data_IF_916721386264
#
_entry.id   IF_916721386264
#
_cell.length_a   1.000
_cell.length_b   1.000
_cell.length_c   1.000
_cell.angle_alpha   90.00
_cell.angle_beta   90.00
_cell.angle_gamma   90.00
#
_symmetry.space_group_name_H-M   'P 1'
#
loop_
_entity.id
_entity.type
_entity.pdbx_description
1 polymer ?
#
# COMPACT_ATOMS: atom_id res chain seq x y z
N UNK A 1 9.13 -16.91 -1.73
CA UNK A 1 7.39 -15.58 -1.76
C UNK A 1 7.09 -15.31 -0.79
N UNK A 2 7.06 -13.76 -0.59
CA UNK A 2 7.25 -13.20 0.50
C UNK A 2 5.67 -12.89 0.44
N UNK A 3 4.60 -12.49 1.06
CA UNK A 3 3.33 -12.84 1.42
C UNK A 3 3.15 -11.34 2.56
N UNK A 4 2.41 -10.29 2.30
CA UNK A 4 1.57 -9.76 2.94
C UNK A 4 0.21 -9.78 3.01
N UNK A 5 -0.26 -9.95 4.17
CA UNK A 5 -1.92 -9.86 4.54
C UNK A 5 -2.43 -8.49 4.83
N UNK A 6 -3.09 -7.99 4.19
CA UNK A 6 -3.31 -6.62 4.73
C UNK A 6 -4.41 -6.47 5.85
N UNK A 7 -5.23 -7.85 6.25
CA UNK A 7 -6.44 -8.07 7.10
C UNK A 7 -5.70 -8.35 8.49
N UNK A 8 -4.97 -9.23 8.23
CA UNK A 8 -3.83 -9.66 9.26
C UNK A 8 -2.83 -9.18 9.93
N UNK A 9 -2.41 -8.46 8.77
CA UNK A 9 -0.88 -7.91 9.08
C UNK A 9 -1.35 -6.45 9.27
N UNK A 10 -2.46 -5.68 8.78
CA UNK A 10 -2.50 -4.22 9.22
C UNK A 10 -3.79 -3.80 9.86
N UNK A 11 -5.06 -3.57 8.88
CA UNK A 11 -6.29 -3.40 9.52
C UNK A 11 -7.20 -4.12 8.39
N UNK A 12 -8.45 -4.52 9.32
CA UNK A 12 -9.51 -4.96 9.16
C UNK A 12 -10.59 -3.75 8.39
N UNK A 13 -10.32 -2.81 8.28
CA UNK A 13 -11.05 -1.29 7.55
C UNK A 13 -9.89 -0.27 7.38
N UNK A 14 -8.84 -0.44 6.78
CA UNK A 14 -7.98 0.54 6.07
C UNK A 14 -8.51 1.78 4.91
N UNK A 15 -8.94 2.84 5.83
CA UNK A 15 -9.34 3.98 4.50
C UNK A 15 -8.65 5.18 4.62
N UNK A 16 -7.86 5.84 5.90
CA UNK A 16 -6.86 6.95 5.69
C UNK A 16 -6.32 7.31 5.23
N UNK A 17 -5.44 8.17 5.26
CA UNK A 17 -4.45 8.33 4.40
C UNK A 17 -3.35 8.45 5.13
N UNK A 18 -3.19 9.80 6.19
CA UNK A 18 -2.04 9.86 6.87
C UNK A 18 -2.42 9.75 8.01
N UNK A 19 -0.65 9.48 9.16
CA UNK A 19 -1.04 9.00 10.66
C UNK A 19 -2.28 10.34 11.18
N UNK A 20 -2.11 11.08 10.85
CA UNK A 20 -2.67 12.64 11.67
C UNK A 20 -4.46 12.36 11.05
N UNK A 21 -4.80 11.38 10.34
CA UNK A 21 -5.77 11.00 10.17
C UNK A 21 -6.52 10.09 11.37
N UNK A 22 -7.99 9.95 11.59
CA UNK A 22 -8.90 8.70 11.99
C UNK A 22 -8.43 7.49 11.71
N UNK A 23 -8.32 6.17 12.45
CA UNK A 23 -8.18 5.07 11.88
C UNK A 23 -6.78 4.43 11.37
N UNK A 24 -6.51 3.25 10.38
CA UNK A 24 -5.46 2.73 10.11
C UNK A 24 -5.31 3.64 8.60
N UNK A 25 -4.12 3.79 8.13
CA UNK A 25 -3.70 4.62 7.13
C UNK A 25 -2.96 4.30 6.02
N UNK A 26 -3.18 4.68 4.46
CA UNK A 26 -2.33 4.68 3.87
C UNK A 26 -0.50 4.64 3.87
N UNK A 27 -0.69 6.17 4.79
CA UNK A 27 0.96 5.99 4.89
C UNK A 27 1.79 5.33 6.39
N UNK A 28 1.01 4.57 7.12
CA UNK A 28 1.32 3.75 7.80
C UNK A 28 1.46 2.42 7.19
N UNK A 29 0.17 2.33 6.40
CA UNK A 29 1.04 0.87 5.64
C UNK A 29 2.37 0.95 4.73
N UNK A 30 2.31 1.93 4.31
CA UNK A 30 2.85 2.17 3.12
C UNK A 30 4.68 1.87 3.76
N UNK A 31 4.69 2.88 4.82
CA UNK A 31 5.75 2.78 5.41
C UNK A 31 6.21 1.40 6.69
N UNK A 32 5.56 1.35 7.15
CA UNK A 32 5.86 0.26 8.15
C UNK A 32 5.13 -1.20 7.76
N UNK A 33 4.69 -1.41 6.55
CA UNK A 33 4.38 -3.12 5.99
C UNK A 33 4.33 -2.92 4.85
N UNK A 34 4.77 -2.11 3.95
CA UNK A 34 5.02 -2.79 2.28
C UNK A 34 6.15 -2.05 1.50
N UNK A 35 6.91 -1.34 2.24
CA UNK A 35 8.05 -0.96 1.78
C UNK A 35 9.22 -1.43 2.31
N UNK A 36 9.03 -1.96 4.31
CA UNK A 36 10.20 -2.92 4.55
C UNK A 36 9.50 -3.89 3.84
N UNK A 37 8.94 -4.94 3.24
CA UNK A 37 8.43 -6.17 2.56
C UNK A 37 9.42 -6.14 1.21
N UNK A 38 8.86 -4.62 0.44
CA UNK A 38 9.67 -4.70 -1.12
C UNK A 38 11.18 -4.81 -0.86
N UNK A 39 11.54 -4.24 0.65
CA UNK A 39 12.91 -3.59 0.35
C UNK A 39 13.68 -5.13 0.88
N UNK A 40 12.98 -6.01 1.11
CA UNK A 40 13.58 -7.40 1.79
C UNK A 40 13.61 -8.13 0.80
N UNK A 41 12.83 -7.87 -0.36
CA UNK A 41 12.69 -9.26 -1.70
C UNK A 41 13.84 -9.04 -2.37
N UNK A 42 13.98 -10.65 -2.21
CA UNK A 42 15.96 -11.40 -2.98
C UNK A 42 15.33 -11.11 -4.73
N UNK A 43 16.52 -10.99 -5.28
CA UNK A 43 16.30 -10.31 -6.76
C UNK A 43 15.55 -11.55 -7.56
N UNK A 44 14.34 -11.26 -8.29
CA UNK A 44 13.68 -11.81 -9.20
C UNK A 44 12.46 -12.15 -8.05
N UNK A 45 12.50 -11.88 -6.87
CA UNK A 45 11.19 -12.20 -5.67
C UNK A 45 10.37 -11.19 -6.37
N UNK A 46 8.77 -11.64 -6.07
CA UNK A 46 7.30 -10.79 -5.80
C UNK A 46 6.89 -10.70 -4.38
N UNK A 47 6.30 -9.91 -4.10
CA UNK A 47 5.57 -9.62 -2.93
C UNK A 47 3.86 -10.07 -3.24
N UNK A 48 3.50 -10.62 -2.96
CA UNK A 48 1.65 -11.41 -3.22
C UNK A 48 1.45 -10.17 -1.51
N UNK A 49 0.38 -10.10 -2.39
CA UNK A 49 -0.57 -8.79 -1.53
C UNK A 49 -2.08 -9.28 -1.30
N UNK A 50 -2.66 -9.55 -0.12
CA UNK A 50 -3.65 -10.55 -0.22
C UNK A 50 -4.35 -9.07 0.06
N UNK A 51 -5.79 -9.08 -0.35
CA UNK A 51 -6.43 -7.71 -0.04
C UNK A 51 -8.20 -8.37 0.94
N UNK A 52 -8.23 -9.96 0.37
CA UNK A 52 -9.84 -10.32 0.93
C UNK A 52 -9.54 -10.57 2.21
N UNK A 53 -8.50 -11.30 3.44
CA UNK A 53 -8.52 -12.41 4.05
C UNK A 53 -8.68 -11.40 5.33
N UNK A 54 -9.55 -11.12 5.73
CA UNK A 54 -10.41 -10.00 7.15
C UNK A 54 -10.16 -8.83 6.94
N UNK A 55 -10.37 -8.11 5.64
CA UNK A 55 -10.17 -6.89 5.48
C UNK A 55 -12.34 -6.86 4.84
N UNK A 56 -12.91 -5.77 5.56
CA UNK A 56 -14.34 -5.48 5.08
C UNK A 56 -14.33 -4.61 3.66
N UNK A 57 -13.63 -3.66 3.28
CA UNK A 57 -13.19 -2.67 2.34
C UNK A 57 -11.93 -2.07 2.01
N UNK A 58 -11.92 -1.18 1.03
CA UNK A 58 -10.73 -0.14 1.52
C UNK A 58 -11.08 1.34 0.62
N UNK A 59 -10.50 2.31 1.53
CA UNK A 59 -11.00 3.33 1.29
C UNK A 59 -10.33 4.10 -0.05
N UNK A 60 -10.61 4.57 -0.75
CA UNK A 60 -9.51 5.19 -2.01
C UNK A 60 -8.98 6.36 -2.04
N UNK A 61 -8.79 6.76 -0.66
CA UNK A 61 -7.68 7.35 0.02
C UNK A 61 -6.56 6.75 0.09
N UNK A 62 -7.02 5.50 1.22
CA UNK A 62 -5.94 4.55 1.58
C UNK A 62 -5.17 4.21 0.47
N UNK A 63 -6.11 3.73 -0.85
CA UNK A 63 -5.22 3.03 -2.01
C UNK A 63 -4.31 3.81 -2.27
N UNK A 64 -5.14 5.12 -2.63
CA UNK A 64 -3.79 5.81 -3.55
C UNK A 64 -3.06 6.94 -2.48
N UNK A 65 -2.89 6.72 -1.13
CA UNK A 65 -1.51 6.80 -0.49
C UNK A 65 -0.60 5.44 -0.13
N UNK A 66 -1.02 4.64 0.18
CA UNK A 66 -0.44 3.39 0.35
C UNK A 66 0.40 2.95 -0.63
N UNK A 67 -0.38 2.81 -2.00
CA UNK A 67 -0.02 1.72 -3.33
C UNK A 67 0.53 2.72 -4.05
N UNK A 68 -0.16 4.15 -4.19
CA UNK A 68 0.81 5.43 -5.32
C UNK A 68 1.56 6.38 -4.50
N UNK A 69 1.91 6.36 -3.05
CA UNK A 69 2.27 6.94 -2.39
C UNK A 69 3.90 6.53 -2.96
N UNK A 70 3.79 5.38 -2.76
CA UNK A 70 5.52 4.86 -3.58
C UNK A 70 6.50 5.51 -4.41
N UNK A 71 5.21 6.02 -5.38
CA UNK A 71 5.89 6.40 -6.61
C UNK A 71 5.69 8.03 -6.42
N UNK A 72 4.49 8.81 -5.79
CA UNK A 72 4.66 9.88 -5.59
C UNK A 72 6.16 10.19 -4.86
N UNK A 73 6.48 9.62 -3.85
CA UNK A 73 7.37 9.71 -3.05
C UNK A 73 8.94 9.62 -3.16
N UNK A 74 8.93 8.71 -4.51
CA UNK A 74 10.56 8.46 -5.74
C UNK A 74 10.90 6.88 -4.92
N UNK A 75 10.06 6.30 -4.06
CA UNK A 75 10.97 5.30 -3.57
C UNK A 75 11.08 3.98 -4.45
N UNK A 76 9.86 4.02 -5.64
CA UNK A 76 10.25 3.22 -6.76
C UNK A 76 9.14 3.76 -7.60
N UNK A 77 9.88 3.54 -9.22
CA UNK A 77 9.10 3.71 -10.02
C UNK A 77 8.08 2.96 -10.41
N UNK A 78 6.56 3.09 -11.19
CA UNK A 78 5.53 2.10 -11.19
C UNK A 78 5.51 1.26 -11.85
N UNK A 79 6.67 1.23 -13.11
CA UNK A 79 6.41 -0.28 -13.62
C UNK A 79 8.13 -0.87 -12.65
N UNK A 80 8.55 -0.55 -11.88
CA UNK A 80 9.60 -1.58 -11.16
C UNK A 80 8.38 -2.00 -10.01
N UNK A 81 7.47 -1.39 -9.36
CA UNK A 81 6.44 -1.70 -8.28
C UNK A 81 5.58 -2.24 -9.00
N UNK A 82 5.11 -2.56 -10.25
CA UNK A 82 4.31 -3.11 -10.68
C UNK A 82 5.00 -4.96 -11.33
N UNK A 83 6.33 -4.75 -11.50
CA UNK A 83 7.35 -5.69 -11.54
C UNK A 83 7.55 -6.98 -10.10
N UNK A 84 7.27 -5.90 -9.10
CA UNK A 84 7.76 -6.69 -7.77
C UNK A 84 6.32 -7.13 -6.92
N UNK A 85 5.51 -6.94 -7.47
CA UNK A 85 4.53 -6.92 -6.44
C UNK A 85 2.90 -8.04 -7.26
N UNK A 86 2.38 -8.42 -6.66
CA UNK A 86 0.89 -9.58 -7.26
C UNK A 86 0.07 -9.58 -6.14
N UNK A 87 -1.13 -9.14 -6.52
CA UNK A 87 -2.30 -8.97 -5.70
C UNK A 87 -3.32 -10.21 -6.07
N UNK A 88 -3.72 -10.67 -5.00
CA UNK A 88 -4.40 -11.69 -4.88
C UNK A 88 -5.72 -11.27 -3.84
N UNK A 89 -6.83 -12.16 -4.25
CA UNK A 89 -7.90 -11.71 -3.83
C UNK A 89 -8.67 -13.56 -3.66
N UNK A 90 -9.81 -13.36 -3.49
CA UNK A 90 -10.45 -14.83 -3.65
C UNK A 90 -12.06 -14.99 -3.55
N UNK A 91 -12.73 -12.98 -2.80
CA UNK A 91 -13.75 -12.65 -3.02
C UNK A 91 -13.61 -11.96 -4.31
N UNK A 92 -14.53 -12.08 -5.35
CA UNK A 92 -14.72 -11.20 -6.63
C UNK A 92 -15.07 -9.58 -6.36
N UNK A 93 -15.42 -9.21 -5.21
CA UNK A 93 -15.54 -8.29 -4.84
C UNK A 93 -14.86 -7.33 -4.68
N UNK A 94 -13.76 -7.75 -4.19
CA UNK A 94 -11.98 -7.33 -4.24
C UNK A 94 -11.59 -6.79 -5.47
N UNK A 95 -11.74 -7.11 -6.51
CA UNK A 95 -11.18 -7.17 -8.14
C UNK A 95 -11.50 -5.41 -8.27
N UNK A 96 -12.30 -4.94 -7.73
CA UNK A 96 -12.19 -3.12 -8.09
C UNK A 96 -11.20 -2.64 -7.54
N UNK A 97 -11.28 -3.10 -6.00
CA UNK A 97 -9.83 -2.38 -5.39
C UNK A 97 -8.20 -2.62 -5.77
N UNK A 98 -8.09 -3.95 -6.40
CA UNK A 98 -6.57 -4.34 -7.13
C UNK A 98 -6.84 -3.24 -8.52
N UNK A 99 -8.17 -3.26 -8.71
CA UNK A 99 -7.82 -2.65 -10.12
C UNK A 99 -7.60 -0.95 -10.14
N UNK A 100 -8.10 -0.55 -8.75
CA UNK A 100 -8.02 0.59 -8.26
C UNK A 100 -6.40 1.05 -7.68
N UNK A 101 -5.80 0.24 -7.39
CA UNK A 101 -4.54 -0.25 -6.56
C UNK A 101 -3.26 0.33 -7.55
N UNK A 102 -3.96 -0.71 -8.96
CA UNK A 102 -2.91 -0.62 -10.00
C UNK A 102 -3.44 0.52 -10.64
N UNK A 103 -4.77 1.05 -10.91
CA UNK A 103 -4.66 1.92 -11.59
C UNK A 103 -3.99 3.24 -10.95
N UNK A 104 -4.20 3.77 -9.80
CA UNK A 104 -3.37 4.73 -9.01
C UNK A 104 -1.68 4.64 -9.09
N UNK A 105 -1.18 3.51 -8.85
CA UNK A 105 0.26 3.40 -9.15
C UNK A 105 0.66 3.53 -10.71
N UNK A 106 0.15 3.79 -12.11
CA UNK A 106 0.08 3.94 -12.84
C UNK A 106 0.14 5.17 -13.58
N UNK A 107 -0.59 6.03 -12.74
CA UNK A 107 -1.48 6.87 -12.48
C UNK A 107 -0.19 8.31 -12.03
N UNK A 108 0.54 7.26 -10.77
CA UNK A 108 1.05 8.33 -10.59
C UNK A 108 2.26 8.60 -10.86
N UNK A 109 3.01 10.10 -10.70
CA UNK A 109 4.16 10.19 -11.41
C UNK A 109 5.39 10.21 -10.05
N UNK A 110 6.43 9.94 -10.75
CA UNK A 110 7.76 9.46 -10.20
C UNK A 110 8.21 10.45 -9.24
N UNK A 111 8.39 10.96 -8.21
CA UNK A 111 9.53 11.75 -7.21
C UNK A 111 8.60 13.13 -7.50
N UNK A 112 7.16 13.32 -8.13
CA UNK A 112 6.18 14.50 -7.98
C UNK A 112 6.06 15.09 -6.69
N UNK A 113 6.05 14.24 -5.34
CA UNK A 113 5.99 15.36 -3.89
C UNK A 113 7.22 14.70 -3.18
N UNK A 114 7.11 15.90 -1.89
CA UNK A 114 8.25 15.65 -0.97
C UNK A 114 7.67 14.54 0.02
N UNK A 115 8.01 13.60 0.08
CA UNK A 115 7.60 12.75 1.49
C UNK A 115 7.91 13.73 2.76
N UNK A 116 6.63 14.39 3.37
CA UNK A 116 6.82 14.52 4.74
C UNK A 116 5.89 13.80 5.90
N UNK A 117 6.59 13.26 6.66
CA UNK A 117 6.04 12.08 7.59
C UNK A 117 4.71 13.22 8.49
N UNK A 118 3.73 12.61 8.58
CA UNK A 118 2.66 13.05 9.34
C UNK A 118 2.29 12.51 10.77
N UNK A 119 3.05 11.78 10.81
CA UNK A 119 3.22 11.20 12.55
C UNK A 119 2.80 12.34 13.64
N UNK A 120 1.77 12.44 14.29
CA UNK A 120 1.79 13.04 15.46
C UNK A 120 3.36 12.69 16.50
N UNK A 121 4.10 13.39 16.71
CA UNK A 121 4.93 13.38 17.72
C UNK A 121 4.26 12.42 19.07
N UNK A 122 4.18 11.08 19.08
CA UNK A 122 3.80 10.48 20.39
C UNK A 122 5.08 10.83 21.31
N UNK A 123 4.34 11.91 21.98
CA UNK A 123 5.20 12.84 23.86
C UNK A 123 4.97 11.26 24.42
N UNK A 124 6.00 11.20 24.69
CA UNK A 124 6.26 9.90 25.93
C UNK A 124 5.99 10.33 26.98
#
# INVERSE_FOLDING_TARGET
>A
MATLNIGKEFSTYPEGRYYSDEGDSGEEFREEHLLPKLKNLLNNEKLLIILDDGVEGYGSSFLTEGFAGVVKYGHMKSDELLSKIEISYSDPDFEFFKDRAIQYIKEAVFNSKIYTPTQKQKNK
#
